data_IF_532759073098
#
_entry.id   IF_532759073098
#
_cell.length_a   1.000
_cell.length_b   1.000
_cell.length_c   1.000
_cell.angle_alpha   90.00
_cell.angle_beta   90.00
_cell.angle_gamma   90.00
#
_symmetry.space_group_name_H-M   'P 1'
#
loop_
_entity.id
_entity.type
_entity.pdbx_description
1 polymer ?
#
# COMPACT_ATOMS: atom_id res chain seq x y z
N UNK A 1 -0.65 39.27 -61.96
CA UNK A 1 0.21 38.44 -61.21
C UNK A 1 -0.64 39.12 -59.93
N UNK A 2 -1.01 38.15 -59.38
CA UNK A 2 -2.23 38.59 -57.84
C UNK A 2 -1.92 37.37 -56.99
N UNK A 3 -1.07 37.29 -56.13
CA UNK A 3 -1.20 36.13 -55.38
C UNK A 3 -2.00 36.52 -54.14
N UNK A 4 -2.61 35.36 -53.87
CA UNK A 4 -3.72 35.07 -52.95
C UNK A 4 -3.03 33.78 -51.89
N UNK A 5 -2.76 34.23 -50.82
CA UNK A 5 -1.71 33.46 -49.54
C UNK A 5 -3.58 33.15 -48.90
N UNK A 6 -3.09 32.09 -49.02
CA UNK A 6 -4.44 31.38 -47.60
C UNK A 6 -3.90 31.32 -46.98
N UNK A 7 -4.31 32.06 -46.08
CA UNK A 7 -4.47 31.90 -44.09
C UNK A 7 -4.95 30.65 -43.66
N UNK A 8 -4.08 29.82 -43.24
CA UNK A 8 -4.19 28.61 -42.55
C UNK A 8 -4.90 28.96 -41.43
N UNK A 9 -6.34 29.23 -40.90
CA UNK A 9 -6.92 29.16 -39.03
C UNK A 9 -5.94 29.09 -38.02
N UNK A 10 -5.33 29.82 -37.89
CA UNK A 10 -4.87 29.12 -36.15
C UNK A 10 -5.82 29.27 -35.25
N UNK A 11 -6.04 27.98 -35.11
CA UNK A 11 -7.06 27.44 -33.73
C UNK A 11 -5.84 27.80 -32.71
N UNK A 12 -6.47 29.08 -31.85
CA UNK A 12 -5.84 29.06 -30.62
C UNK A 12 -5.72 28.25 -29.90
N UNK A 13 -5.03 27.13 -29.50
CA UNK A 13 -5.07 26.19 -27.98
C UNK A 13 -5.35 27.10 -26.90
N UNK A 14 -6.12 27.08 -26.23
CA UNK A 14 -6.49 27.84 -25.21
C UNK A 14 -5.89 26.41 -24.04
N UNK A 15 -4.52 26.53 -23.44
CA UNK A 15 -4.15 25.91 -22.59
C UNK A 15 -4.56 26.57 -20.80
N UNK A 16 -5.70 25.40 -20.45
CA UNK A 16 -6.02 25.82 -19.51
C UNK A 16 -5.49 25.60 -18.17
N UNK A 17 -4.96 26.42 -17.30
CA UNK A 17 -3.42 26.67 -16.75
C UNK A 17 -3.86 26.51 -15.66
N UNK A 18 -5.03 26.25 -15.02
CA UNK A 18 -5.52 25.59 -13.41
C UNK A 18 -5.78 24.23 -14.02
N UNK A 19 -6.02 23.22 -14.70
CA UNK A 19 -5.66 21.77 -15.42
C UNK A 19 -4.18 21.43 -15.48
N UNK A 20 -3.23 22.62 -16.40
CA UNK A 20 -1.52 22.34 -16.05
C UNK A 20 -1.59 22.38 -14.38
N UNK A 21 -1.77 23.15 -13.70
CA UNK A 21 -0.91 23.73 -12.51
C UNK A 21 -1.43 22.15 -11.69
N UNK A 22 -2.98 21.76 -11.49
CA UNK A 22 -3.95 20.58 -11.20
C UNK A 22 -2.24 19.14 -10.88
N UNK A 23 -2.43 19.22 -12.83
CA UNK A 23 -1.48 17.76 -13.34
C UNK A 23 -0.31 18.04 -13.16
N UNK A 24 0.19 18.67 -12.79
CA UNK A 24 1.61 19.43 -11.91
C UNK A 24 2.04 19.70 -10.35
N UNK A 25 0.52 19.38 -10.18
CA UNK A 25 0.48 19.77 -8.51
C UNK A 25 1.62 17.98 -8.18
N UNK A 26 2.67 18.11 -6.92
CA UNK A 26 3.45 16.73 -6.60
C UNK A 26 3.25 16.79 -5.35
N UNK A 27 1.87 17.32 -4.80
CA UNK A 27 2.18 17.45 -3.06
C UNK A 27 1.54 16.33 -2.60
N UNK A 28 0.28 15.49 -3.24
CA UNK A 28 0.24 13.77 -2.88
C UNK A 28 1.29 12.96 -2.26
N UNK A 29 2.59 12.96 -3.34
CA UNK A 29 3.62 12.19 -3.58
C UNK A 29 5.29 13.22 -3.40
N UNK A 30 4.92 13.65 -2.11
CA UNK A 30 6.27 14.56 -1.62
C UNK A 30 6.95 13.30 -1.23
N UNK A 31 8.62 13.88 -1.19
CA UNK A 31 9.50 12.76 -1.47
C UNK A 31 9.85 12.78 0.41
N UNK A 32 9.61 13.88 0.94
CA UNK A 32 9.40 13.70 2.36
C UNK A 32 8.56 13.02 3.15
N UNK A 33 7.23 12.89 2.39
CA UNK A 33 6.25 11.76 2.71
C UNK A 33 6.60 10.12 2.42
N UNK A 34 7.01 10.00 1.51
CA UNK A 34 7.95 8.58 1.06
C UNK A 34 8.96 8.50 2.13
N UNK A 35 9.91 9.34 2.82
CA UNK A 35 11.01 9.19 3.61
C UNK A 35 10.73 8.86 4.70
N UNK A 36 9.54 9.82 5.95
CA UNK A 36 8.79 9.53 6.07
C UNK A 36 7.97 7.94 6.55
N UNK A 37 7.60 7.67 5.34
CA UNK A 37 7.20 6.54 5.18
C UNK A 37 7.78 4.93 4.97
N UNK A 38 9.13 5.51 4.95
CA UNK A 38 10.25 4.69 5.39
C UNK A 38 10.12 4.30 6.73
N UNK A 39 10.42 5.70 7.32
CA UNK A 39 11.11 5.54 8.93
C UNK A 39 10.05 4.99 9.36
N UNK A 40 8.53 4.88 9.34
CA UNK A 40 7.40 4.60 9.60
C UNK A 40 7.28 2.96 9.99
N UNK A 41 7.75 2.20 8.73
CA UNK A 41 8.34 0.96 8.58
C UNK A 41 9.43 0.57 9.83
N UNK A 42 10.48 0.98 9.89
CA UNK A 42 11.26 0.86 10.77
C UNK A 42 10.63 0.85 12.53
N UNK A 43 9.95 2.03 12.41
CA UNK A 43 9.24 2.68 13.53
C UNK A 43 8.30 1.55 14.55
N UNK A 44 7.56 1.35 13.08
CA UNK A 44 6.53 0.13 13.30
C UNK A 44 7.05 -1.28 13.27
N UNK A 45 7.75 -1.84 12.62
CA UNK A 45 8.33 -2.84 12.82
C UNK A 45 8.94 -2.91 14.92
N UNK A 46 9.93 -2.01 14.78
CA UNK A 46 10.12 -1.65 15.93
C UNK A 46 8.90 -2.17 17.17
N UNK A 47 8.17 -1.23 17.03
CA UNK A 47 6.81 -1.39 18.40
C UNK A 47 6.35 -2.59 17.85
N UNK A 48 5.91 -3.19 17.08
CA UNK A 48 5.12 -4.63 16.74
C UNK A 48 5.85 -5.25 17.33
N UNK A 49 7.14 -5.61 17.50
CA UNK A 49 8.69 -6.42 17.90
C UNK A 49 8.46 -6.31 19.57
N UNK A 50 7.96 -5.14 19.92
CA UNK A 50 7.81 -4.75 21.23
C UNK A 50 6.47 -5.33 21.83
N UNK A 51 5.05 -5.96 21.42
CA UNK A 51 3.95 -6.00 21.64
C UNK A 51 4.53 -7.44 21.92
N UNK A 52 4.29 -7.93 23.66
CA UNK A 52 4.05 -9.54 23.91
C UNK A 52 2.86 -10.30 23.42
N UNK A 53 1.82 -9.21 23.06
CA UNK A 53 0.42 -10.21 22.12
C UNK A 53 0.73 -10.62 20.71
N UNK A 54 2.30 -10.34 20.31
CA UNK A 54 2.16 -11.05 18.96
C UNK A 54 2.93 -12.30 18.96
N UNK A 55 3.32 -12.57 19.71
CA UNK A 55 4.25 -13.76 20.47
C UNK A 55 3.72 -14.86 21.65
N UNK A 56 1.93 -15.48 21.43
CA UNK A 56 1.32 -16.30 21.74
C UNK A 56 1.29 -17.60 21.07
N UNK A 57 1.47 -18.70 21.78
CA UNK A 57 1.42 -19.95 21.07
C UNK A 57 0.59 -20.18 19.71
N UNK A 58 -0.78 -19.76 19.63
CA UNK A 58 -1.78 -19.92 18.74
C UNK A 58 -1.12 -18.71 17.52
N UNK A 59 -0.38 -17.80 17.52
CA UNK A 59 0.13 -17.17 16.50
C UNK A 59 1.44 -18.00 16.04
N UNK A 60 2.51 -18.63 17.16
CA UNK A 60 3.91 -19.25 16.65
C UNK A 60 3.13 -20.42 15.95
N UNK A 61 2.06 -21.02 16.21
CA UNK A 61 2.25 -22.60 15.74
C UNK A 61 1.34 -22.15 14.29
N UNK A 62 0.40 -21.13 14.00
CA UNK A 62 0.15 -20.63 12.60
C UNK A 62 1.30 -20.10 11.70
N UNK A 63 2.41 -19.20 12.62
CA UNK A 63 3.83 -19.08 11.64
C UNK A 63 4.66 -20.13 11.31
N UNK A 64 4.64 -20.96 11.58
CA UNK A 64 5.36 -22.12 11.54
C UNK A 64 4.76 -22.88 10.30
N UNK A 65 3.44 -23.11 10.19
CA UNK A 65 2.41 -23.57 8.93
C UNK A 65 2.70 -22.92 8.23
N UNK A 66 2.51 -21.08 8.14
CA UNK A 66 3.10 -20.72 6.83
C UNK A 66 4.29 -20.22 6.55
N UNK A 67 5.11 -20.16 6.96
CA UNK A 67 6.73 -20.66 7.03
C UNK A 67 6.56 -21.93 6.09
N UNK A 68 6.26 -23.10 6.62
CA UNK A 68 6.20 -24.51 5.96
C UNK A 68 5.43 -24.18 4.58
N UNK A 69 4.41 -23.89 4.42
CA UNK A 69 3.47 -23.37 3.37
C UNK A 69 4.60 -22.61 2.05
N UNK A 70 5.26 -21.69 3.02
CA UNK A 70 6.03 -21.02 1.91
C UNK A 70 7.09 -21.67 1.40
N UNK A 71 7.91 -22.56 2.17
CA UNK A 71 9.03 -23.37 1.71
C UNK A 71 8.10 -23.97 0.39
N UNK A 72 7.04 -25.22 0.91
CA UNK A 72 6.80 -25.98 0.29
C UNK A 72 5.92 -25.21 -1.40
N UNK A 73 5.66 -23.79 -1.50
CA UNK A 73 5.24 -23.36 -2.87
C UNK A 73 6.56 -22.96 -2.93
N UNK A 74 7.49 -22.50 -2.19
CA UNK A 74 8.98 -21.97 -3.10
C UNK A 74 9.33 -22.86 -3.94
N UNK A 75 9.73 -24.69 -3.36
CA UNK A 75 10.21 -25.64 -3.76
C UNK A 75 9.41 -25.98 -4.63
N UNK A 76 7.60 -25.99 -4.97
CA UNK A 76 7.35 -26.28 -6.29
C UNK A 76 7.54 -25.06 -7.47
N UNK A 77 7.75 -24.03 -7.16
CA UNK A 77 8.12 -23.03 -8.17
C UNK A 77 9.67 -23.01 -8.49
N UNK A 78 10.36 -23.62 -7.82
CA UNK A 78 11.69 -24.01 -8.09
C UNK A 78 11.78 -25.28 -8.68
N UNK A 79 11.02 -26.12 -8.58
CA UNK A 79 11.13 -27.77 -10.11
C UNK A 79 11.31 -27.14 -11.50
N UNK A 80 9.98 -26.15 -11.65
CA UNK A 80 10.51 -25.90 -13.35
C UNK A 80 11.48 -25.67 -13.60
N UNK A 81 12.40 -24.48 -12.34
CA UNK A 81 13.68 -24.17 -12.92
C UNK A 81 14.45 -24.97 -12.90
N UNK A 82 14.50 -26.07 -11.90
CA UNK A 82 15.56 -26.86 -11.64
C UNK A 82 15.58 -28.18 -12.83
N UNK A 83 14.38 -28.43 -13.65
CA UNK A 83 13.98 -29.00 -14.76
C UNK A 83 14.17 -28.14 -15.96
N UNK A 84 14.27 -27.32 -15.96
CA UNK A 84 14.97 -26.42 -17.34
C UNK A 84 16.51 -26.56 -17.12
N UNK A 85 17.22 -26.43 -15.72
CA UNK A 85 18.62 -26.36 -15.70
C UNK A 85 19.10 -27.84 -16.08
N UNK A 86 17.99 -29.07 -15.49
CA UNK A 86 18.78 -30.39 -15.65
C UNK A 86 18.74 -30.78 -17.47
N UNK A 87 17.30 -29.90 -17.70
CA UNK A 87 17.55 -30.36 -19.65
C UNK A 87 18.29 -29.82 -20.28
N UNK A 88 18.90 -28.47 -19.90
CA UNK A 88 19.56 -27.62 -20.37
C UNK A 88 21.16 -28.43 -20.39
N UNK A 89 21.37 -29.25 -19.06
CA UNK A 89 22.76 -30.56 -18.40
C UNK A 89 22.27 -31.49 -19.75
N UNK A 90 21.42 -32.06 -19.92
CA UNK A 90 20.87 -33.67 -20.84
C UNK A 90 21.41 -32.66 -21.75
N UNK A 91 20.92 -31.77 -22.77
CA UNK A 91 21.37 -31.06 -24.08
C UNK A 91 22.83 -30.81 -24.28
N UNK A 92 23.44 -30.72 -23.21
CA UNK A 92 24.85 -30.34 -23.26
C UNK A 92 25.82 -31.81 -23.62
N UNK A 93 24.69 -33.09 -22.85
CA UNK A 93 25.57 -34.12 -23.23
C UNK A 93 26.02 -34.67 -24.88
N UNK A 94 25.11 -34.05 -25.54
CA UNK A 94 24.64 -33.94 -27.18
C UNK A 94 25.28 -32.59 -27.70
N UNK A 95 25.37 -31.93 -26.93
CA UNK A 95 25.91 -30.59 -27.92
C UNK A 95 27.33 -30.29 -26.88
N UNK A 96 28.16 -29.91 -27.65
CA UNK A 96 29.09 -28.83 -26.86
C UNK A 96 28.83 -27.51 -26.56
N UNK A 97 28.11 -27.42 -25.56
CA UNK A 97 27.74 -26.21 -25.17
C UNK A 97 28.88 -25.04 -24.33
N UNK A 98 29.72 -26.15 -24.04
CA UNK A 98 31.15 -25.30 -23.23
C UNK A 98 31.45 -23.90 -23.90
N UNK A 99 30.85 -23.14 -24.86
CA UNK A 99 31.18 -22.37 -25.52
C UNK A 99 30.10 -21.19 -25.49
N UNK A 100 29.08 -21.86 -25.06
CA UNK A 100 27.87 -20.90 -24.90
C UNK A 100 27.02 -20.48 -23.80
N UNK A 101 27.45 -19.30 -22.99
CA UNK A 101 26.69 -18.63 -22.05
C UNK A 101 25.31 -18.54 -21.77
N UNK A 102 24.35 -19.32 -22.43
CA UNK A 102 22.67 -19.12 -22.66
C UNK A 102 22.38 -19.59 -21.58
N UNK A 103 22.86 -20.75 -21.18
CA UNK A 103 22.67 -21.14 -19.42
C UNK A 103 22.22 -20.35 -18.34
N UNK A 104 23.14 -19.59 -18.18
CA UNK A 104 23.15 -18.77 -17.01
C UNK A 104 22.45 -17.56 -17.38
N UNK A 105 22.30 -17.01 -18.95
CA UNK A 105 21.22 -15.55 -19.34
C UNK A 105 20.02 -16.32 -19.61
N UNK A 106 19.13 -17.56 -19.51
CA UNK A 106 18.59 -18.04 -19.41
C UNK A 106 17.69 -18.35 -18.08
N UNK A 107 18.73 -18.87 -17.15
CA UNK A 107 18.28 -18.95 -15.66
C UNK A 107 18.08 -17.53 -15.00
N UNK A 108 19.09 -16.61 -15.46
CA UNK A 108 18.80 -15.28 -14.77
C UNK A 108 17.42 -14.92 -15.22
N UNK A 109 16.68 -14.95 -16.78
CA UNK A 109 15.58 -14.80 -16.86
C UNK A 109 14.34 -15.16 -16.43
N UNK A 110 14.76 -16.36 -16.38
CA UNK A 110 13.91 -16.68 -15.43
C UNK A 110 13.31 -16.57 -14.23
N UNK A 111 14.70 -16.39 -13.01
CA UNK A 111 14.11 -16.06 -11.96
C UNK A 111 14.02 -14.39 -11.85
N UNK A 112 14.32 -13.69 -13.29
CA UNK A 112 14.08 -12.24 -13.30
C UNK A 112 12.07 -12.13 -13.55
N UNK A 113 11.87 -13.24 -14.45
CA UNK A 113 10.37 -12.98 -14.17
C UNK A 113 9.67 -13.76 -13.11
N UNK A 114 10.19 -14.20 -12.19
CA UNK A 114 9.17 -14.73 -11.76
C UNK A 114 9.22 -14.03 -10.30
N UNK A 115 10.68 -13.35 -10.21
CA UNK A 115 10.66 -12.25 -8.66
C UNK A 115 10.20 -10.97 -9.29
N UNK A 116 10.18 -10.20 -10.55
CA UNK A 116 9.64 -8.98 -10.85
C UNK A 116 8.73 -8.93 -11.03
N UNK A 117 8.24 -9.89 -12.96
CA UNK A 117 7.61 -9.70 -14.08
C UNK A 117 6.16 -10.10 -13.22
N UNK A 118 6.55 -11.51 -12.35
CA UNK A 118 5.04 -12.23 -11.86
C UNK A 118 5.28 -11.92 -10.61
N UNK A 119 6.24 -11.28 -9.43
CA UNK A 119 5.88 -11.71 -8.11
C UNK A 119 5.29 -12.56 -7.36
N UNK A 120 5.63 -13.35 -7.80
CA UNK A 120 6.07 -14.62 -7.11
C UNK A 120 5.91 -14.89 -5.96
N UNK A 121 6.87 -14.25 -4.98
CA UNK A 121 6.93 -14.27 -3.47
C UNK A 121 5.42 -13.44 -3.34
N UNK A 122 5.22 -11.91 -3.15
CA UNK A 122 3.90 -11.41 -2.71
C UNK A 122 2.98 -11.95 -3.27
N UNK A 123 2.50 -12.72 -4.23
CA UNK A 123 1.36 -13.50 -4.78
C UNK A 123 1.24 -14.84 -3.42
N UNK A 124 2.46 -15.50 -2.87
CA UNK A 124 2.46 -16.47 -2.18
C UNK A 124 1.98 -15.56 -0.97
N UNK A 125 2.44 -14.65 -0.20
CA UNK A 125 2.64 -13.87 0.80
C UNK A 125 0.74 -13.57 0.85
N UNK A 126 0.23 -12.82 0.00
CA UNK A 126 -1.21 -12.33 -0.19
C UNK A 126 -2.24 -14.07 -0.29
N UNK A 127 -1.58 -15.02 -0.73
CA UNK A 127 -2.91 -16.27 -0.64
C UNK A 127 -2.65 -16.52 0.23
N UNK A 128 -1.71 -16.84 1.61
CA UNK A 128 -1.50 -17.00 2.70
C UNK A 128 -2.98 -16.56 3.49
N UNK A 129 -3.16 -15.16 3.40
CA UNK A 129 -4.05 -14.37 3.96
C UNK A 129 -5.38 -14.95 3.62
N UNK A 130 -5.85 -15.72 2.73
CA UNK A 130 -7.20 -16.51 3.13
C UNK A 130 -6.76 -17.74 3.46
N UNK A 131 -5.92 -18.10 3.47
CA UNK A 131 -5.06 -20.19 4.59
C UNK A 131 -5.30 -19.93 5.82
N UNK A 132 -5.10 -18.46 6.75
CA UNK A 132 -4.81 -18.52 7.66
C UNK A 132 -5.27 -16.83 7.82
N UNK A 133 -6.69 -16.88 9.13
CA UNK A 133 -7.69 -16.02 9.50
C UNK A 133 -6.79 -15.09 11.09
N UNK A 134 -5.49 -15.27 10.73
CA UNK A 134 -4.93 -14.54 11.72
C UNK A 134 -4.33 -13.28 11.45
N UNK A 135 -4.37 -12.99 10.61
CA UNK A 135 -3.22 -11.04 10.30
C UNK A 135 -4.29 -10.15 11.28
N UNK A 136 -5.61 -10.71 10.56
CA UNK A 136 -6.65 -9.44 11.33
C UNK A 136 -6.41 -9.49 12.56
N UNK A 137 -6.37 -10.34 13.29
CA UNK A 137 -6.03 -10.74 14.67
C UNK A 137 -4.71 -9.98 14.97
N UNK A 138 -3.70 -10.38 14.49
CA UNK A 138 -2.52 -9.19 14.94
C UNK A 138 -2.78 -8.25 14.53
N UNK A 139 -3.47 -7.44 13.89
CA UNK A 139 -3.68 -5.79 13.60
C UNK A 139 -4.47 -5.48 14.74
N UNK A 140 -5.72 -6.15 15.40
CA UNK A 140 -6.45 -5.56 15.78
C UNK A 140 -5.67 -5.73 17.60
N UNK A 141 -5.05 -7.59 17.58
CA UNK A 141 -3.43 -7.10 19.06
C UNK A 141 -2.72 -6.03 19.07
N UNK A 142 -2.11 -5.52 17.85
CA UNK A 142 -1.31 -4.65 17.79
C UNK A 142 -2.07 -3.03 17.82
N UNK A 143 -3.00 -2.87 17.47
CA UNK A 143 -3.91 -1.77 17.84
C UNK A 143 -4.06 -1.69 18.81
N UNK A 144 -4.51 -2.58 20.19
CA UNK A 144 -4.88 -2.59 21.20
C UNK A 144 -3.69 -2.25 21.95
N UNK A 145 -2.40 -2.62 21.79
CA UNK A 145 -1.13 -2.32 21.95
C UNK A 145 -0.56 -0.90 22.14
N UNK A 146 -1.05 -0.48 20.78
CA UNK A 146 -0.77 1.07 20.84
C UNK A 146 -1.57 2.16 21.14
N UNK A 147 -2.67 1.55 21.66
CA UNK A 147 -3.77 2.72 22.61
C UNK A 147 -3.45 2.21 23.96
N UNK A 148 -2.89 1.06 24.42
CA UNK A 148 -2.94 0.88 26.03
C UNK A 148 -1.28 1.50 26.15
N UNK A 149 -0.54 1.56 25.31
CA UNK A 149 1.13 2.25 25.11
C UNK A 149 0.32 3.63 25.37
N UNK A 150 -0.83 4.59 24.85
CA UNK A 150 -0.44 5.64 24.92
C UNK A 150 -1.00 5.71 25.57
N UNK A 151 -1.95 5.27 26.03
CA UNK A 151 -2.62 5.54 28.10
C UNK A 151 -1.51 5.62 28.40
N UNK A 152 -0.72 5.03 28.55
CA UNK A 152 0.15 4.42 29.81
C UNK A 152 1.48 6.06 29.54
N UNK A 153 1.55 6.42 28.65
CA UNK A 153 2.61 7.67 28.05
C UNK A 153 2.11 8.91 28.56
N UNK A 154 0.14 8.99 28.36
CA UNK A 154 -0.11 10.29 28.94
C UNK A 154 -0.74 10.28 30.26
N UNK A 155 -0.34 9.23 31.45
CA UNK A 155 -1.60 8.96 32.68
C UNK A 155 -1.21 10.28 33.59
N UNK A 156 -0.02 11.25 33.42
CA UNK A 156 -0.17 12.24 34.09
C UNK A 156 -0.93 13.86 33.01
N UNK A 157 -1.22 13.42 32.41
CA UNK A 157 -2.02 14.56 31.35
C UNK A 157 -3.50 13.96 31.71
N UNK A 158 -4.24 15.72 31.28
CA UNK A 158 -5.55 15.72 31.48
C UNK A 158 -6.40 14.66 30.74
N UNK A 159 -6.92 14.13 31.07
CA UNK A 159 -8.17 12.46 30.25
C UNK A 159 -8.67 13.87 28.99
N UNK A 160 -9.41 14.80 29.24
CA UNK A 160 -10.16 15.47 28.57
C UNK A 160 -9.96 16.01 27.07
N UNK A 161 -8.07 16.18 26.96
CA UNK A 161 -7.83 16.39 26.03
C UNK A 161 -7.02 15.27 25.31
N UNK A 162 -6.56 14.07 25.98
CA UNK A 162 -6.31 12.99 25.13
C UNK A 162 -7.47 12.67 23.56
N UNK A 163 -6.67 11.85 22.94
CA UNK A 163 -7.31 11.59 21.46
C UNK A 163 -7.92 10.17 22.04
N UNK A 164 -9.49 10.12 21.15
CA UNK A 164 -10.02 8.79 21.25
C UNK A 164 -8.97 7.59 21.44
N UNK A 165 -9.61 6.56 21.56
CA UNK A 165 -8.69 4.54 21.38
C UNK A 165 -9.56 4.49 20.07
N UNK A 166 -8.31 3.93 19.34
CA UNK A 166 -8.74 3.25 18.14
C UNK A 166 -9.49 1.99 18.38
N UNK A 167 -8.88 0.73 19.20
CA UNK A 167 -9.20 -0.17 19.00
C UNK A 167 -10.67 -0.43 19.75
N UNK A 168 -11.22 0.00 20.98
CA UNK A 168 -12.56 -0.10 21.52
C UNK A 168 -13.52 0.00 20.54
N UNK A 169 -13.43 1.32 19.96
CA UNK A 169 -14.07 1.52 18.56
C UNK A 169 -14.31 0.64 17.64
N UNK A 170 -13.09 0.44 16.43
CA UNK A 170 -12.77 -0.48 15.73
C UNK A 170 -13.13 -1.48 15.84
N UNK A 171 -13.07 -2.24 17.19
CA UNK A 171 -13.98 -3.83 17.13
C UNK A 171 -15.23 -3.49 17.33
N UNK A 172 -16.29 -2.56 17.35
CA UNK A 172 -17.64 -2.46 17.64
C UNK A 172 -18.01 -2.54 16.13
N UNK A 173 -17.21 -2.31 15.13
CA UNK A 173 -17.83 -2.09 13.90
C UNK A 173 -17.60 -3.38 12.75
N UNK A 174 -18.72 -3.95 12.04
CA UNK A 174 -18.92 -5.32 11.72
C UNK A 174 -17.73 -5.21 10.88
N UNK A 175 -17.27 -6.93 10.64
CA UNK A 175 -16.31 -7.15 9.34
C UNK A 175 -17.14 -7.11 7.86
N UNK A 176 -16.87 -6.83 7.12
CA UNK A 176 -17.20 -6.90 5.21
C UNK A 176 -15.99 -7.33 4.92
N UNK A 177 -16.20 -8.39 3.81
CA UNK A 177 -14.77 -8.09 2.90
C UNK A 177 -15.46 -7.10 1.82
N UNK A 178 -14.15 -6.26 1.82
CA UNK A 178 -14.16 -4.51 1.16
C UNK A 178 -14.39 -4.90 -0.02
N UNK A 179 -14.03 -6.18 -0.94
CA UNK A 179 -13.57 -6.64 -2.13
C UNK A 179 -14.43 -7.26 -2.80
N UNK A 180 -15.44 -8.18 -2.33
CA UNK A 180 -16.07 -8.95 -2.49
C UNK A 180 -17.78 -8.75 -2.24
N UNK A 181 -17.91 -8.37 -1.07
CA UNK A 181 -18.94 -7.75 -0.71
C UNK A 181 -19.71 -9.44 0.43
N UNK A 182 -18.94 -10.22 -0.20
CA UNK A 182 -18.93 -11.53 0.12
C UNK A 182 -18.84 -12.47 1.51
N UNK A 183 -19.05 -13.16 2.24
CA UNK A 183 -18.45 -14.06 3.31
C UNK A 183 -17.93 -15.37 2.60
N UNK A 184 -17.70 -15.73 1.55
CA UNK A 184 -17.07 -17.00 0.92
C UNK A 184 -15.63 -17.22 0.80
N UNK A 185 -15.12 -17.84 1.43
CA UNK A 185 -13.75 -17.74 1.32
C UNK A 185 -13.05 -18.08 -0.06
N UNK A 186 -13.66 -19.28 -0.56
CA UNK A 186 -13.33 -19.50 -1.80
C UNK A 186 -13.84 -18.73 -3.11
N UNK A 187 -14.83 -17.82 -3.09
CA UNK A 187 -14.98 -16.96 -3.92
C UNK A 187 -13.89 -15.62 -3.92
N UNK A 188 -13.48 -15.41 -2.45
CA UNK A 188 -12.39 -14.35 -2.35
C UNK A 188 -11.31 -14.80 -3.08
N UNK A 189 -10.75 -16.23 -2.78
CA UNK A 189 -9.63 -16.57 -3.32
C UNK A 189 -9.93 -16.43 -4.92
N UNK A 190 -10.83 -17.42 -5.62
CA UNK A 190 -10.88 -17.33 -6.73
C UNK A 190 -10.79 -16.33 -7.76
N UNK A 191 -11.44 -14.87 -6.98
CA UNK A 191 -11.35 -13.34 -7.06
C UNK A 191 -9.85 -12.84 -7.56
N UNK A 192 -9.13 -13.15 -5.94
CA UNK A 192 -8.01 -13.16 -5.96
C UNK A 192 -7.00 -13.48 -7.04
N UNK A 193 -6.92 -14.52 -7.10
CA UNK A 193 -6.34 -15.65 -8.42
C UNK A 193 -6.85 -14.98 -9.76
N UNK A 194 -7.92 -15.22 -10.12
CA UNK A 194 -8.30 -14.38 -11.71
C UNK A 194 -7.69 -13.27 -11.99
N UNK A 195 -7.66 -12.03 -10.69
CA UNK A 195 -6.98 -10.44 -10.35
C UNK A 195 -5.66 -10.29 -10.99
N UNK A 196 -4.82 -12.12 -9.87
CA UNK A 196 -3.55 -11.90 -10.13
C UNK A 196 -3.15 -12.34 -11.40
N UNK A 197 -4.08 -13.29 -11.82
CA UNK A 197 -3.44 -13.99 -13.02
C UNK A 197 -3.74 -12.90 -14.43
N UNK A 198 -4.72 -12.34 -13.96
CA UNK A 198 -5.04 -10.97 -15.59
C UNK A 198 -3.91 -9.93 -15.30
N UNK A 199 -3.50 -9.64 -13.95
CA UNK A 199 -2.04 -8.65 -13.50
C UNK A 199 -0.65 -9.29 -14.40
N UNK A 200 -0.56 -10.49 -13.82
CA UNK A 200 0.97 -11.10 -14.53
C UNK A 200 0.66 -11.67 -16.32
N UNK A 201 -0.04 -11.92 -16.25
CA UNK A 201 -0.15 -11.88 -17.88
C UNK A 201 -0.38 -10.18 -18.60
N UNK A 202 -0.55 -9.29 -17.98
CA UNK A 202 -0.57 -8.06 -18.64
C UNK A 202 0.78 -7.46 -18.64
N UNK A 203 1.44 -8.04 -17.39
CA UNK A 203 2.73 -7.45 -17.42
C UNK A 203 3.81 -8.15 -18.05
N UNK A 204 3.36 -9.72 -18.38
CA UNK A 204 4.32 -10.34 -19.02
C UNK A 204 4.38 -10.08 -21.01
N UNK A 205 2.89 -9.76 -21.05
CA UNK A 205 2.61 -9.23 -22.41
C UNK A 205 3.41 -7.45 -22.90
N UNK A 206 3.30 -6.62 -21.62
CA UNK A 206 4.45 -5.81 -21.31
C UNK A 206 5.69 -6.16 -21.80
N UNK A 207 6.46 -6.79 -20.82
CA UNK A 207 7.61 -7.28 -20.63
C UNK A 207 7.74 -7.91 -21.95
N UNK A 208 7.29 -8.67 -22.87
CA UNK A 208 7.43 -9.28 -24.51
C UNK A 208 7.73 -8.44 -25.53
N UNK A 209 6.60 -7.16 -25.40
CA UNK A 209 6.24 -6.31 -26.17
C UNK A 209 8.00 -5.76 -25.91
N UNK A 210 8.32 -5.34 -25.03
CA UNK A 210 9.46 -4.88 -24.61
C UNK A 210 10.66 -5.24 -25.56
N UNK A 211 10.37 -6.08 -25.61
CA UNK A 211 11.42 -7.04 -26.66
C UNK A 211 11.23 -6.89 -28.23
N UNK A 212 10.19 -6.11 -28.66
CA UNK A 212 9.55 -5.87 -30.40
C UNK A 212 11.00 -4.90 -31.01
N UNK A 213 11.79 -5.48 -31.73
CA UNK A 213 13.40 -4.40 -32.40
C UNK A 213 12.17 -2.99 -32.82
N UNK A 214 13.15 -2.18 -32.47
CA UNK A 214 12.46 -0.34 -32.60
C UNK A 214 12.22 -0.09 -31.79
N UNK A 215 10.42 -0.70 -31.18
CA UNK A 215 9.48 0.27 -30.67
C UNK A 215 9.36 -0.71 -29.58
N UNK A 216 10.12 -1.49 -29.04
CA UNK A 216 10.19 -2.11 -27.63
C UNK A 216 10.98 -1.32 -26.43
N UNK A 217 11.94 -0.44 -27.15
CA UNK A 217 12.94 0.55 -25.96
C UNK A 217 11.72 1.56 -25.60
N UNK A 218 10.17 1.99 -25.77
CA UNK A 218 9.40 3.01 -25.83
C UNK A 218 8.42 2.15 -25.03
N UNK A 219 8.00 0.98 -24.95
CA UNK A 219 6.85 0.45 -24.25
C UNK A 219 7.24 0.28 -23.06
N UNK A 220 8.44 -0.28 -22.57
CA UNK A 220 8.39 0.34 -21.25
C UNK A 220 8.43 1.56 -20.16
N UNK A 221 8.78 2.52 -20.73
CA UNK A 221 8.86 4.39 -20.58
C UNK A 221 6.93 4.58 -20.45
N UNK A 222 6.90 4.33 -21.53
CA UNK A 222 4.83 4.66 -22.19
C UNK A 222 4.32 4.04 -21.32
N UNK A 223 4.48 2.69 -20.47
CA UNK A 223 3.69 1.80 -19.89
C UNK A 223 3.80 2.10 -18.51
N UNK A 224 5.40 2.65 -17.98
CA UNK A 224 5.33 2.89 -16.83
C UNK A 224 4.78 4.55 -16.63
N UNK A 225 4.71 5.48 -17.58
CA UNK A 225 4.05 6.95 -17.61
C UNK A 225 3.23 6.63 -17.83
N UNK A 226 2.13 6.05 -18.42
CA UNK A 226 0.60 5.65 -18.00
C UNK A 226 -0.12 5.17 -17.06
N UNK A 227 1.03 4.47 -16.08
CA UNK A 227 0.70 4.24 -14.50
C UNK A 227 0.79 5.16 -13.44
N UNK A 228 2.38 5.56 -14.04
CA UNK A 228 2.54 6.34 -12.69
C UNK A 228 2.47 7.75 -12.31
N UNK A 229 1.75 8.57 -13.63
CA UNK A 229 1.24 9.81 -14.11
C UNK A 229 -0.16 10.19 -13.26
N UNK A 230 -0.90 9.22 -12.81
CA UNK A 230 -1.84 9.56 -12.21
C UNK A 230 -1.71 9.36 -10.73
N UNK A 231 -0.81 8.85 -10.10
CA UNK A 231 0.27 8.72 -8.71
C UNK A 231 0.73 9.88 -8.29
N UNK A 232 1.83 10.58 -9.59
CA UNK A 232 2.87 11.38 -9.17
C UNK A 232 2.74 12.70 -9.91
N UNK A 233 1.51 12.86 -10.31
CA UNK A 233 1.46 14.03 -12.11
C UNK A 233 2.25 13.95 -12.73
N UNK A 234 2.34 14.72 -13.97
CA UNK A 234 3.02 15.01 -15.43
C UNK A 234 4.08 15.31 -15.08
N UNK A 235 4.52 16.11 -14.27
CA UNK A 235 6.22 16.44 -14.03
C UNK A 235 6.92 15.29 -13.96
N UNK A 236 6.72 15.21 -12.67
CA UNK A 236 8.09 14.19 -12.14
C UNK A 236 7.29 12.61 -13.07
N UNK A 237 6.47 11.90 -13.87
CA UNK A 237 6.42 11.14 -14.35
C UNK A 237 6.94 11.43 -15.83
N UNK A 238 6.82 12.66 -16.29
CA UNK A 238 7.48 12.97 -17.43
C UNK A 238 9.19 12.86 -17.88
N UNK A 239 9.72 13.25 -16.50
CA UNK A 239 11.22 13.43 -16.00
C UNK A 239 11.67 12.06 -15.69
N UNK A 240 11.28 11.03 -15.18
CA UNK A 240 11.34 9.82 -15.16
C UNK A 240 11.08 8.94 -16.01
N UNK A 241 10.44 8.90 -16.94
CA UNK A 241 10.08 8.31 -18.30
C UNK A 241 10.50 8.53 -19.53
N UNK A 242 11.64 10.07 -19.63
CA UNK A 242 11.57 10.72 -20.72
C UNK A 242 13.64 10.06 -20.10
N UNK A 243 13.93 10.52 -19.23
CA UNK A 243 15.01 9.85 -19.22
C UNK A 243 15.16 8.21 -18.62
N UNK A 244 13.91 8.21 -18.29
CA UNK A 244 13.76 6.01 -18.75
C UNK A 244 14.23 5.47 -19.62
N UNK A 245 13.85 6.59 -21.06
CA UNK A 245 14.66 6.05 -22.40
C UNK A 245 15.67 5.49 -22.51
N UNK A 246 16.63 6.04 -21.35
CA UNK A 246 18.40 5.92 -21.92
C UNK A 246 18.54 4.77 -20.83
N UNK A 247 17.54 4.42 -19.60
CA UNK A 247 18.14 3.61 -18.37
C UNK A 247 17.56 2.39 -18.96
N UNK A 248 18.91 0.85 -19.03
CA UNK A 248 18.60 -0.69 -19.04
C UNK A 248 17.49 -0.96 -18.69
N UNK A 249 16.65 -1.60 -19.41
CA UNK A 249 15.22 -2.46 -19.32
C UNK A 249 15.11 -2.95 -17.77
N UNK A 250 16.07 -3.95 -17.51
CA UNK A 250 15.81 -4.02 -16.31
C UNK A 250 15.58 -3.33 -15.10
N UNK A 251 16.02 -1.93 -14.83
CA UNK A 251 15.93 -1.30 -13.35
C UNK A 251 14.31 -0.47 -13.84
N UNK A 252 14.03 -0.36 -15.35
CA UNK A 252 12.74 0.12 -15.66
C UNK A 252 11.37 -0.74 -14.91
N UNK A 253 11.43 -2.10 -15.19
CA UNK A 253 10.75 -3.12 -15.15
C UNK A 253 11.14 -3.35 -13.10
N UNK A 254 12.54 -3.40 -13.10
CA UNK A 254 12.36 -3.39 -11.28
C UNK A 254 11.57 -2.45 -10.83
N UNK A 255 11.84 -0.93 -11.34
CA UNK A 255 10.99 0.36 -10.84
C UNK A 255 9.74 0.01 -10.99
N UNK A 256 9.10 -0.29 -11.57
CA UNK A 256 7.49 -0.16 -11.94
C UNK A 256 6.91 -1.33 -11.42
N UNK A 257 7.40 -2.02 -11.54
CA UNK A 257 7.23 -3.53 -10.54
C UNK A 257 7.35 -3.28 -8.97
N UNK A 258 8.39 -2.68 -8.40
CA UNK A 258 8.35 -2.37 -6.57
C UNK A 258 7.13 -1.32 -6.44
N UNK A 259 6.97 -0.58 -7.39
CA UNK A 259 5.74 0.32 -7.49
C UNK A 259 4.33 0.02 -7.23
N UNK A 260 4.38 -0.99 -7.88
CA UNK A 260 3.09 -1.82 -7.91
C UNK A 260 3.21 -2.98 -6.52
N UNK A 261 3.99 -3.53 -6.57
CA UNK A 261 3.87 -4.67 -5.12
C UNK A 261 4.24 -3.60 -4.25
N UNK A 262 4.53 -2.56 -3.78
CA UNK A 262 4.23 -1.65 -2.58
C UNK A 262 2.71 -0.64 -2.65
N UNK A 263 2.13 -0.68 -3.81
CA UNK A 263 0.42 -0.30 -3.59
C UNK A 263 -0.20 -1.58 -3.21
N UNK A 264 0.25 -2.98 -4.10
CA UNK A 264 -0.77 -3.85 -3.79
C UNK A 264 -0.40 -4.31 -2.11
N UNK A 265 0.60 -4.13 -1.90
CA UNK A 265 0.84 -4.78 -0.46
C UNK A 265 0.43 -3.55 0.52
N UNK A 266 0.38 -2.58 0.09
CA UNK A 266 -0.72 -1.33 1.38
C UNK A 266 -2.11 -1.62 0.99
N UNK A 267 -2.49 -1.65 0.22
CA UNK A 267 -4.10 -2.68 0.12
C UNK A 267 -4.62 -3.69 0.91
N UNK A 268 -3.46 -4.56 0.97
CA UNK A 268 -3.62 -5.80 1.58
C UNK A 268 -3.45 -5.59 2.68
N UNK A 269 -2.39 -4.74 3.47
CA UNK A 269 -1.74 -4.38 4.83
C UNK A 269 -3.21 -3.32 5.99
N UNK A 270 -3.78 -2.76 5.11
CA UNK A 270 -5.05 -1.90 5.03
C UNK A 270 -6.19 -2.61 5.44
N UNK A 271 -6.48 -3.60 5.08
CA UNK A 271 -7.99 -4.28 4.34
C UNK A 271 -8.50 -4.47 5.94
N UNK A 272 -7.92 -5.45 7.08
CA UNK A 272 -8.38 -5.43 8.51
C UNK A 272 -8.87 -3.73 9.07
N UNK A 273 -8.58 -2.53 8.76
CA UNK A 273 -9.12 -1.66 8.92
C UNK A 273 -10.43 -0.87 7.84
N UNK A 274 -10.10 -1.17 6.57
CA UNK A 274 -11.52 -0.96 5.22
C UNK A 274 -12.49 -2.05 5.45
N UNK A 275 -12.31 -3.37 6.31
CA UNK A 275 -13.40 -4.06 6.06
C UNK A 275 -14.10 -3.59 7.50
N UNK A 276 -14.14 -2.84 8.14
CA UNK A 276 -14.65 -2.18 9.05
C UNK A 276 -15.09 -0.87 9.39
N UNK A 277 -14.26 0.01 8.47
CA UNK A 277 -14.67 1.63 8.30
C UNK A 277 -15.27 1.13 6.70
N UNK A 278 -16.23 1.06 6.18
CA UNK A 278 -17.21 1.31 5.79
C UNK A 278 -17.20 2.11 4.36
N UNK A 279 -16.07 2.82 3.98
CA UNK A 279 -15.87 3.75 2.40
C UNK A 279 -16.24 3.29 1.39
N UNK A 280 -17.03 4.00 0.76
CA UNK A 280 -17.55 4.42 -0.82
C UNK A 280 -15.96 4.08 -1.31
N UNK A 281 -16.30 3.11 -2.55
CA UNK A 281 -15.21 3.24 -3.60
C UNK A 281 -14.61 4.33 -3.90
N UNK A 282 -15.23 5.58 -3.93
CA UNK A 282 -14.62 7.10 -4.29
C UNK A 282 -14.02 7.38 -3.15
N UNK A 283 -14.21 7.42 -1.74
CA UNK A 283 -13.98 7.84 -0.45
C UNK A 283 -12.89 6.95 -0.10
N UNK A 284 -12.29 5.70 -0.83
CA UNK A 284 -11.62 4.80 -0.13
C UNK A 284 -10.16 4.88 -1.56
N UNK A 285 -10.39 5.41 -2.19
CA UNK A 285 -9.83 5.89 -3.53
C UNK A 285 -9.32 7.48 -3.40
N UNK A 286 -9.78 8.74 -2.98
CA UNK A 286 -9.41 9.56 -1.87
C UNK A 286 -8.55 9.80 -0.74
N UNK A 287 -9.06 8.60 0.26
CA UNK A 287 -8.15 8.66 1.16
C UNK A 287 -6.47 8.03 0.79
N UNK A 288 -6.56 6.97 -0.37
CA UNK A 288 -5.23 6.39 -0.71
C UNK A 288 -4.54 7.20 -1.42
N UNK A 289 -4.92 8.06 -2.22
CA UNK A 289 -4.47 9.33 -2.93
C UNK A 289 -4.00 10.41 -2.02
N UNK A 290 -4.29 10.94 -1.17
CA UNK A 290 -4.63 11.81 -0.17
C UNK A 290 -2.45 11.73 0.75
N UNK A 291 -2.73 10.19 0.94
CA UNK A 291 -1.67 9.68 1.72
C UNK A 291 -0.85 8.36 0.58
N UNK A 292 -0.85 8.89 -0.47
CA UNK A 292 0.22 7.88 -1.12
C UNK A 292 1.59 7.64 -0.95
N UNK A 293 2.27 9.09 -0.74
CA UNK A 293 3.85 9.58 -0.40
C UNK A 293 4.33 8.57 0.73
N UNK A 294 3.06 8.28 1.68
CA UNK A 294 3.81 8.17 2.97
C UNK A 294 3.61 6.31 2.96
N UNK A 295 2.18 6.47 2.13
CA UNK A 295 2.32 4.98 1.91
C UNK A 295 2.81 4.08 1.36
N UNK A 296 3.16 4.83 0.02
CA UNK A 296 4.34 4.10 -1.26
C UNK A 296 5.80 4.14 -0.16
N UNK A 297 6.05 4.96 0.45
CA UNK A 297 7.23 4.72 1.50
C UNK A 297 7.22 3.47 2.77
N UNK A 298 6.18 3.47 2.93
CA UNK A 298 6.07 2.51 4.01
C UNK A 298 5.95 1.11 3.60
N UNK A 299 4.99 1.09 2.16
CA UNK A 299 5.12 -0.30 1.32
C UNK A 299 6.44 -0.58 0.86
N UNK A 300 7.20 0.09 0.53
CA UNK A 300 8.31 0.04 -0.14
C UNK A 300 9.46 -0.83 1.03
N UNK A 301 9.53 -0.34 1.88
CA UNK A 301 10.37 -0.64 3.35
C UNK A 301 9.90 -1.82 3.55
N UNK A 302 8.55 -2.19 3.82
CA UNK A 302 8.37 -4.25 4.10
C UNK A 302 8.05 -4.52 2.63
N UNK A 303 8.68 -4.14 1.16
CA UNK A 303 8.58 -5.08 0.16
C UNK A 303 10.13 -5.40 -0.07
N UNK A 304 11.22 -4.36 0.27
CA UNK A 304 12.17 -4.81 0.44
C UNK A 304 12.41 -5.50 1.67
N UNK A 305 11.57 -5.81 2.87
CA UNK A 305 11.93 -6.45 3.86
C UNK A 305 11.08 -7.84 3.95
N UNK A 306 10.26 -7.76 2.82
CA UNK A 306 9.54 -9.35 2.52
C UNK A 306 10.68 -10.57 1.78
N UNK A 307 11.43 -9.42 0.75
CA UNK A 307 11.88 -10.07 -0.04
C UNK A 307 13.44 -11.12 0.30
N UNK A 308 13.23 -10.98 1.94
CA UNK A 308 14.52 -11.61 2.60
C UNK A 308 14.29 -13.19 2.53
N UNK A 309 14.89 -14.07 1.68
CA UNK A 309 14.21 -15.88 1.43
C UNK A 309 13.72 -15.86 2.87
N UNK A 310 13.08 -16.74 3.18
CA UNK A 310 12.82 -17.76 4.22
C UNK A 310 11.65 -16.79 5.15
N UNK A 311 12.16 -15.28 5.32
CA UNK A 311 11.90 -14.63 6.57
C UNK A 311 10.21 -13.54 5.95
N UNK A 312 9.99 -13.64 5.00
CA UNK A 312 9.20 -13.13 3.94
C UNK A 312 7.61 -13.21 4.54
N UNK A 313 6.82 -14.16 5.04
CA UNK A 313 6.04 -14.72 5.87
C UNK A 313 5.99 -14.13 7.31
N UNK A 314 7.43 -14.31 8.34
CA UNK A 314 7.07 -14.16 9.29
C UNK A 314 7.21 -12.21 9.73
N UNK A 315 8.00 -10.80 7.99
CA UNK A 315 7.87 -10.11 8.25
C UNK A 315 6.95 -9.75 7.95
N UNK A 316 5.80 -10.82 7.10
CA UNK A 316 4.37 -9.90 6.81
C UNK A 316 3.72 -9.94 8.15
N UNK A 317 3.51 -10.83 8.92
CA UNK A 317 2.98 -10.19 10.04
C UNK A 317 3.32 -9.36 11.10
N UNK A 318 4.30 -8.74 11.00
CA UNK A 318 5.18 -7.85 11.42
C UNK A 318 4.68 -6.48 10.54
N UNK A 319 5.02 -6.85 9.77
CA UNK A 319 3.83 -5.61 8.58
C UNK A 319 2.62 -5.04 8.66
N UNK A 320 1.45 -6.19 9.23
CA UNK A 320 0.56 -6.18 9.64
C UNK A 320 0.17 -5.71 10.95
N UNK A 321 1.62 -5.92 11.95
CA UNK A 321 1.33 -5.34 13.02
C UNK A 321 1.53 -4.01 13.18
N UNK A 322 2.46 -3.88 12.41
CA UNK A 322 2.93 -2.23 11.96
C UNK A 322 2.35 -1.41 11.29
N UNK A 323 1.21 -1.84 10.93
CA UNK A 323 0.18 -1.13 9.71
C UNK A 323 -1.23 -0.59 10.92
N UNK A 324 -1.11 -1.19 11.93
CA UNK A 324 -1.80 -1.13 13.09
C UNK A 324 -1.37 0.62 13.53
N UNK A 325 0.35 -0.04 14.13
CA UNK A 325 0.62 1.75 14.18
C UNK A 325 0.80 2.70 13.34
N UNK A 326 0.51 2.52 11.93
CA UNK A 326 0.39 3.46 10.79
C UNK A 326 -0.71 3.75 11.11
N UNK A 327 -1.51 3.38 10.80
CA UNK A 327 -2.98 4.18 10.86
C UNK A 327 -2.94 4.94 12.24
N UNK A 328 -2.98 4.75 13.18
CA UNK A 328 -3.16 6.00 14.27
C UNK A 328 -2.36 7.14 13.81
N UNK A 329 -1.33 7.21 12.96
CA UNK A 329 -0.55 8.21 12.10
C UNK A 329 -1.13 9.16 11.11
N UNK A 330 -2.22 8.52 10.80
CA UNK A 330 -2.32 9.07 9.15
C UNK A 330 -4.12 8.98 9.10
N UNK A 331 -4.98 8.64 9.95
CA UNK A 331 -5.69 8.46 10.16
C UNK A 331 -6.33 9.01 11.40
N UNK A 332 -7.53 9.52 11.65
CA UNK A 332 -8.14 9.82 13.08
C UNK A 332 -8.59 8.47 13.27
N UNK A 333 -8.53 8.76 15.23
CA UNK A 333 -9.44 7.34 15.45
C UNK A 333 -11.23 7.70 15.60
N UNK A 334 -11.18 5.90 14.84
CA UNK A 334 -12.92 6.10 14.56
C UNK A 334 -13.85 6.70 15.25
N UNK A 335 -14.90 7.00 15.58
CA UNK A 335 -15.57 7.25 16.54
C UNK A 335 -16.96 5.88 16.73
N UNK A 336 -17.29 5.43 17.72
CA UNK A 336 -18.50 4.93 18.01
C UNK A 336 -19.45 4.03 16.56
N UNK A 337 -19.97 2.45 16.29
CA UNK A 337 -20.88 2.75 14.98
C UNK A 337 -21.85 3.39 14.88
N UNK A 338 -22.86 4.11 16.30
CA UNK A 338 -23.83 5.09 16.54
C UNK A 338 -23.58 6.47 15.68
N UNK A 339 -22.12 6.78 16.01
CA UNK A 339 -21.67 8.16 15.58
C UNK A 339 -20.60 8.43 14.23
N UNK A 340 -21.02 7.02 13.80
CA UNK A 340 -19.77 6.88 12.60
C UNK A 340 -20.15 7.77 10.85
N UNK A 341 -21.61 8.27 11.22
CA UNK A 341 -22.29 9.16 10.07
C UNK A 341 -20.81 10.52 9.75
N UNK A 342 -20.51 10.64 8.20
CA UNK A 342 -20.10 11.40 7.64
C UNK A 342 -18.35 11.11 8.51
N UNK A 343 -18.38 9.98 9.14
CA UNK A 343 -16.39 10.06 9.86
C UNK A 343 -15.27 9.82 8.29
N UNK A 344 -16.38 8.75 7.33
CA UNK A 344 -15.56 8.36 5.85
C UNK A 344 -15.14 9.58 5.67
N UNK A 345 -16.26 10.30 5.28
CA UNK A 345 -16.02 12.60 4.22
C UNK A 345 -14.71 12.92 4.75
N UNK A 346 -14.91 12.91 6.25
CA UNK A 346 -13.78 13.90 7.05
C UNK A 346 -12.60 13.20 6.43
N UNK A 347 -12.19 11.95 6.95
CA UNK A 347 -10.83 11.11 6.57
C UNK A 347 -10.64 11.24 4.84
N UNK A 348 -11.29 11.63 4.10
CA UNK A 348 -10.67 11.92 2.88
C UNK A 348 -9.45 12.50 2.64
N UNK A 349 -9.28 13.49 3.54
CA UNK A 349 -8.11 14.84 3.04
C UNK A 349 -7.27 14.18 4.49
N UNK A 350 -6.02 14.15 4.33
CA UNK A 350 -4.56 13.73 5.76
C UNK A 350 -4.97 15.25 6.28
N UNK A 351 -5.55 16.21 7.22
CA UNK A 351 -5.48 17.19 7.53
C UNK A 351 -4.43 17.58 8.75
N UNK A 352 -3.90 16.61 9.34
CA UNK A 352 -2.31 16.37 9.85
C UNK A 352 -1.43 16.32 9.32
N UNK A 353 -1.32 16.23 7.76
CA UNK A 353 0.10 15.67 6.74
C UNK A 353 1.51 16.60 7.63
N UNK A 354 0.66 18.10 7.78
CA UNK A 354 1.91 19.15 7.94
C UNK A 354 2.56 19.15 9.34
N UNK A 355 1.93 18.97 9.94
CA UNK A 355 2.14 18.29 11.38
C UNK A 355 2.58 17.04 11.82
N UNK A 356 2.55 16.09 10.78
CA UNK A 356 3.13 14.76 10.92
C UNK A 356 4.65 15.01 10.06
N UNK A 357 4.79 15.43 9.46
CA UNK A 357 5.82 15.54 8.29
C UNK A 357 7.24 16.41 8.57
N UNK A 358 6.51 17.81 9.65
CA UNK A 358 7.71 18.17 10.36
C UNK A 358 8.01 17.63 11.64
N UNK A 359 7.55 17.19 12.61
CA UNK A 359 8.03 16.14 13.69
C UNK A 359 9.22 14.99 13.31
N UNK A 360 10.21 15.56 14.89
CA UNK A 360 11.35 14.04 14.71
C UNK A 360 10.64 13.33 14.81
N UNK A 361 11.35 11.97 14.52
CA UNK A 361 11.31 10.60 14.74
C UNK A 361 10.94 10.22 16.20
N UNK A 362 11.77 10.67 17.04
CA UNK A 362 11.53 10.28 18.54
C UNK A 362 9.92 10.88 18.81
N UNK A 363 9.76 11.94 18.06
CA UNK A 363 8.32 12.78 18.86
C UNK A 363 7.00 12.68 17.72
N UNK A 364 7.16 11.04 17.73
CA UNK A 364 5.97 10.64 16.13
C UNK A 364 5.11 10.56 16.65
N UNK A 365 4.79 10.37 18.30
CA UNK A 365 3.18 10.00 18.98
C UNK A 365 2.75 11.49 19.63
N UNK A 366 3.34 12.73 19.28
CA UNK A 366 2.49 13.80 19.41
C UNK A 366 1.41 14.38 18.69
N UNK A 367 0.80 13.81 17.72
CA UNK A 367 -0.05 14.50 16.42
C UNK A 367 -1.10 14.47 16.44
N UNK A 368 -1.50 13.15 17.66
CA UNK A 368 -2.91 12.85 18.18
C UNK A 368 -3.16 13.67 19.49
N UNK A 369 -2.21 14.47 20.39
CA UNK A 369 -2.35 15.28 21.42
C UNK A 369 -4.33 16.13 22.17
N UNK A 370 -4.59 16.09 20.60
CA UNK A 370 -6.18 17.26 20.62
C UNK A 370 -7.04 15.68 20.19
N UNK A 371 -8.40 16.30 20.31
CA UNK A 371 -9.09 15.23 20.03
C UNK A 371 -10.09 16.14 18.48
N UNK A 372 -10.15 15.43 17.48
CA UNK A 372 -10.19 15.41 16.35
C UNK A 372 -11.41 16.41 16.33
N UNK A 373 -11.74 17.16 15.17
CA UNK A 373 -13.02 18.09 14.96
C UNK A 373 -14.56 17.92 15.13
N UNK A 374 -14.60 16.79 14.46
CA UNK A 374 -15.90 16.04 14.73
C UNK A 374 -16.32 15.80 16.30
N UNK A 375 -15.22 16.26 17.30
CA UNK A 375 -16.01 15.79 18.67
C UNK A 375 -16.00 17.42 19.35
N UNK A 376 -15.58 18.77 18.59
CA UNK A 376 -15.97 19.73 19.22
C UNK A 376 -17.63 20.27 18.92
N UNK A 377 -17.84 19.20 18.03
CA UNK A 377 -19.13 19.41 18.38
C UNK A 377 -20.03 18.59 19.22
N UNK A 378 -20.41 19.36 20.56
CA UNK A 378 -21.30 18.96 21.84
C UNK A 378 -22.87 18.29 20.63
N UNK A 379 -22.80 17.06 21.14
CA UNK A 379 -23.81 15.60 20.79
C UNK A 379 -25.03 16.55 21.78
N UNK A 380 -25.20 17.44 22.55
CA UNK A 380 -26.04 17.61 23.15
C UNK A 380 -25.95 19.49 23.07
N UNK A 381 -26.63 20.16 22.62
CA UNK A 381 -26.64 21.53 22.53
C UNK A 381 -27.36 21.73 24.08
N UNK A 382 -27.10 21.70 24.87
CA UNK A 382 -27.68 22.47 26.23
C UNK A 382 -28.37 23.61 26.03
N UNK A 383 -29.81 23.59 25.82
CA UNK A 383 -30.90 24.78 25.94
C UNK A 383 -30.01 25.53 26.58
N UNK A 384 -29.57 26.80 25.65
CA UNK A 384 -29.42 28.51 25.95
C UNK A 384 -30.70 28.90 26.39
N UNK A 385 -30.43 29.28 27.69
CA UNK A 385 -31.64 29.44 28.90
C UNK A 385 -32.49 30.54 28.12
N UNK A 386 -34.14 30.51 28.56
CA UNK A 386 -34.66 31.69 28.62
C UNK A 386 -35.61 31.54 30.17
N UNK A 387 -34.54 31.83 30.84
CA UNK A 387 -34.94 32.73 32.09
C UNK A 387 -36.03 33.42 32.23
N UNK A 388 -37.09 33.52 32.08
CA UNK A 388 -37.77 34.55 32.10
C UNK A 388 -39.55 34.11 33.18
N UNK A 389 -39.28 34.43 34.52
CA UNK A 389 -39.89 34.88 35.09
C UNK A 389 -41.43 34.23 35.36
N UNK A 390 -41.31 33.29 36.32
CA UNK A 390 -42.66 33.02 37.57
C UNK A 390 -42.89 34.15 38.27
N UNK A 391 -43.87 35.03 37.82
CA UNK A 391 -44.25 36.07 39.33
C UNK A 391 -45.63 35.39 40.00
N UNK A 392 -45.41 35.22 41.53
CA UNK A 392 -46.24 34.70 42.00
C UNK A 392 -47.10 35.77 42.36
N UNK A 393 -48.42 35.89 42.28
CA UNK A 393 -49.55 36.22 42.50
C UNK A 393 -50.77 35.64 42.93
#
# INVERSE_FOLDING_TARGET
>A
MSSSEHQVPRIPVEIDKEKLKKAFDVSHFDINAVLRGIQLTLVGAHRALQNPGIFTSEHYRQAIIAVASGVAIRVAIAVPIIGIRVLLWFISLFFRLDTVTWDDKIIDGLHFIEEYVLQVPLFLMTLMRYATPTLDNLFMESLRWVDVTYVQKHKNEDPNKLRNMYYPNLRQYSTRDGSTHSTSTAEAMTMFLWRFGRKAAISLAIFALSYVPIVGRLVLPAASFYTFNKAVGLGPASLIFGTGIFLPRRYLVIFLQSYFASRSLMRELLEPYFARIHFSKQEKRAWFHNREGVLFGFGIGFYVLLRVPLLGVLIYGIAEASTAYLITKVTDPPPPPSESTGFTASQQEWRTKHEFLSLSLANMDKIHDKPPPYQEQDPNPRASGSSSSVQVR
#
